data_IF_828610851924
#
_entry.id   IF_828610851924
#
_cell.length_a   1.000
_cell.length_b   1.000
_cell.length_c   1.000
_cell.angle_alpha   90.00
_cell.angle_beta   90.00
_cell.angle_gamma   90.00
#
_symmetry.space_group_name_H-M   'P 1'
#
loop_
_entity.id
_entity.type
_entity.pdbx_description
1 polymer ?
#
# COMPACT_ATOMS: atom_id res chain seq x y z
N UNK A 1 -7.85 42.63 -22.85
CA UNK A 1 -6.06 42.71 -22.18
C UNK A 1 -6.97 43.14 -20.67
N UNK A 2 -6.43 42.25 -19.83
CA UNK A 2 -6.80 42.27 -18.64
C UNK A 2 -5.71 42.88 -18.06
N UNK A 3 -6.26 44.08 -17.08
CA UNK A 3 -5.39 45.19 -16.36
C UNK A 3 -4.17 44.76 -16.06
N UNK A 4 -2.96 44.79 -16.10
CA UNK A 4 -1.98 44.62 -15.02
C UNK A 4 -2.35 44.15 -13.69
N UNK A 5 -2.65 45.22 -13.21
CA UNK A 5 -3.56 44.55 -11.58
C UNK A 5 -4.14 43.23 -11.70
N UNK A 6 -4.83 43.13 -12.22
CA UNK A 6 -5.80 42.35 -11.98
C UNK A 6 -4.88 40.71 -12.42
N UNK A 7 -4.00 41.02 -13.09
CA UNK A 7 -3.00 39.56 -13.33
C UNK A 7 -2.08 39.51 -12.46
N UNK A 8 -1.88 40.63 -11.87
CA UNK A 8 -0.72 40.62 -9.91
C UNK A 8 -1.95 39.86 -9.19
N UNK A 9 -3.09 40.73 -9.02
CA UNK A 9 -3.65 40.02 -7.86
C UNK A 9 -4.25 38.71 -8.03
N UNK A 10 -4.51 37.84 -9.15
CA UNK A 10 -4.60 37.18 -9.98
C UNK A 10 -3.49 35.94 -9.40
N UNK A 11 -2.29 36.28 -9.62
CA UNK A 11 -0.57 35.90 -9.61
C UNK A 11 -0.36 35.60 -7.55
N UNK A 12 -1.24 36.41 -6.86
CA UNK A 12 -1.17 36.58 -5.54
C UNK A 12 -2.27 35.84 -5.33
N UNK A 13 -3.05 35.60 -5.99
CA UNK A 13 -4.42 34.81 -5.27
C UNK A 13 -3.53 33.11 -5.90
N UNK A 14 -3.29 32.98 -6.79
CA UNK A 14 -2.66 32.05 -6.63
C UNK A 14 -1.35 31.48 -5.74
N UNK A 15 -0.73 32.34 -5.61
CA UNK A 15 0.24 32.21 -4.39
C UNK A 15 -0.22 31.75 -3.09
N UNK A 16 -1.10 32.39 -2.82
CA UNK A 16 -1.89 32.02 -1.65
C UNK A 16 -2.58 30.85 -1.55
N UNK A 17 -2.64 30.52 -2.97
CA UNK A 17 -4.14 28.98 -2.82
C UNK A 17 -3.11 27.58 -3.29
N UNK A 18 -2.05 27.74 -3.51
CA UNK A 18 -1.21 26.80 -3.58
C UNK A 18 -0.06 26.53 -2.34
N UNK A 19 -1.24 26.00 -1.67
CA UNK A 19 0.30 25.34 -0.25
C UNK A 19 0.37 24.20 -0.90
N UNK A 20 1.62 24.14 -0.78
CA UNK A 20 2.39 22.68 -0.76
C UNK A 20 2.54 21.70 -0.36
N UNK A 21 1.51 21.08 -0.40
CA UNK A 21 0.65 19.39 0.51
C UNK A 21 1.83 18.16 0.21
N UNK A 22 2.97 18.56 0.00
CA UNK A 22 4.29 17.45 -0.11
C UNK A 22 4.38 17.61 1.06
N UNK A 23 5.13 15.89 1.23
CA UNK A 23 5.89 15.55 2.01
C UNK A 23 7.10 15.84 1.86
N UNK A 24 7.86 16.80 2.84
CA UNK A 24 9.58 16.68 2.68
C UNK A 24 10.34 15.63 2.05
N UNK A 25 11.46 16.28 1.06
CA UNK A 25 12.68 15.09 0.61
C UNK A 25 12.42 14.53 1.84
N UNK A 26 12.86 13.12 1.61
CA UNK A 26 13.38 12.15 2.50
C UNK A 26 15.02 11.76 2.44
N UNK A 27 15.57 12.04 1.36
CA UNK A 27 17.00 11.94 0.31
C UNK A 27 17.49 13.81 -0.04
N UNK A 28 18.69 14.19 0.34
CA UNK A 28 18.78 15.47 -0.02
C UNK A 28 18.86 15.45 -1.60
N UNK A 29 18.55 16.22 -2.24
CA UNK A 29 18.65 16.41 -3.80
C UNK A 29 17.96 15.40 -4.37
N UNK A 30 17.44 14.77 -4.17
CA UNK A 30 16.42 13.90 -4.55
C UNK A 30 14.08 14.20 -4.41
N UNK A 31 14.00 15.00 -5.04
CA UNK A 31 13.01 15.17 -5.05
C UNK A 31 11.88 14.44 -5.57
N UNK A 32 11.95 13.44 -5.77
CA UNK A 32 10.94 11.95 -6.01
C UNK A 32 12.11 11.72 -6.39
N UNK A 33 11.80 10.19 -5.58
CA UNK A 33 12.43 8.76 -4.88
C UNK A 33 11.86 7.59 -5.74
N UNK A 34 12.98 6.98 -6.63
CA UNK A 34 12.73 5.57 -7.37
C UNK A 34 13.56 4.42 -6.50
N UNK A 35 12.06 3.73 -6.62
CA UNK A 35 12.67 2.65 -5.18
C UNK A 35 12.32 1.57 -6.14
N UNK A 36 13.23 0.59 -6.39
CA UNK A 36 13.39 -0.77 -6.51
C UNK A 36 13.17 -2.13 -5.62
N UNK A 37 11.99 -2.96 -5.75
CA UNK A 37 11.66 -3.95 -5.03
C UNK A 37 11.34 -5.25 -5.83
N UNK A 38 12.22 -5.53 -6.99
CA UNK A 38 12.03 -7.17 -7.86
C UNK A 38 13.34 -7.47 -8.02
N UNK A 39 13.01 -8.74 -8.02
CA UNK A 39 13.99 -10.25 -7.85
C UNK A 39 14.86 -9.64 -8.77
N UNK A 40 15.86 -8.78 -9.03
CA UNK A 40 16.61 -8.72 -10.21
C UNK A 40 18.29 -9.27 -10.00
N UNK A 41 18.48 -9.28 -9.26
CA UNK A 41 19.82 -10.27 -8.52
C UNK A 41 19.63 -11.55 -8.99
N UNK A 42 18.60 -12.40 -9.59
CA UNK A 42 18.66 -13.54 -10.26
C UNK A 42 18.93 -12.99 -12.37
N UNK A 43 18.77 -11.74 -12.71
CA UNK A 43 18.85 -11.81 -13.84
C UNK A 43 20.39 -11.42 -14.45
N UNK A 44 20.55 -11.34 -15.56
CA UNK A 44 21.77 -10.38 -15.96
C UNK A 44 21.85 -10.21 -17.27
N UNK A 45 22.46 -8.77 -17.57
CA UNK A 45 22.37 -8.26 -18.97
C UNK A 45 22.91 -8.65 -19.98
N UNK A 46 22.68 -8.11 -21.27
CA UNK A 46 23.12 -8.71 -22.49
C UNK A 46 24.42 -9.18 -22.30
N UNK A 47 25.77 -8.43 -21.98
CA UNK A 47 27.03 -9.23 -21.25
C UNK A 47 27.18 -9.91 -20.49
N UNK A 48 26.04 -10.63 -19.55
CA UNK A 48 26.68 -11.19 -18.40
C UNK A 48 26.82 -10.16 -17.37
N UNK A 49 26.49 -9.03 -17.40
CA UNK A 49 26.87 -7.73 -16.22
C UNK A 49 25.68 -7.50 -15.69
N UNK A 50 25.48 -7.15 -14.30
CA UNK A 50 24.29 -7.31 -13.59
C UNK A 50 23.47 -6.04 -13.64
N UNK A 51 22.13 -5.79 -13.79
CA UNK A 51 21.55 -4.89 -14.25
C UNK A 51 21.88 -3.43 -13.87
N UNK A 52 21.92 -2.89 -15.09
CA UNK A 52 22.12 -0.80 -14.16
C UNK A 52 20.59 -0.52 -13.12
N UNK A 53 21.62 -0.11 -11.87
CA UNK A 53 20.34 -0.29 -11.16
C UNK A 53 20.67 1.37 -10.59
N UNK A 54 21.52 2.22 -11.21
CA UNK A 54 21.79 3.20 -10.31
C UNK A 54 21.19 4.88 -10.54
N UNK A 55 19.67 4.51 -11.24
CA UNK A 55 18.75 5.08 -11.56
C UNK A 55 17.72 5.35 -9.80
N UNK A 56 17.86 4.14 -9.15
CA UNK A 56 17.31 3.61 -8.30
C UNK A 56 18.05 3.87 -6.70
N UNK A 57 17.05 5.15 -6.08
CA UNK A 57 17.85 5.46 -4.63
C UNK A 57 17.88 4.31 -3.55
N UNK A 58 16.44 3.50 -3.76
CA UNK A 58 16.76 2.42 -2.62
C UNK A 58 16.20 1.40 -3.46
N UNK A 59 16.75 0.41 -3.12
CA UNK A 59 16.43 -1.11 -4.00
C UNK A 59 16.80 -2.36 -2.37
N UNK A 60 15.36 -2.86 -3.03
CA UNK A 60 14.85 -4.32 -2.24
C UNK A 60 14.81 -5.12 -3.21
N UNK A 61 14.34 -6.32 -2.82
CA UNK A 61 14.13 -7.48 -3.96
C UNK A 61 13.23 -8.38 -2.69
N UNK A 62 11.92 -8.59 -3.41
CA UNK A 62 10.95 -9.41 -2.56
C UNK A 62 11.11 -10.54 -2.32
N UNK A 63 12.43 -11.07 -2.39
CA UNK A 63 12.33 -13.05 -1.72
C UNK A 63 12.90 -12.94 -0.38
N UNK A 64 12.26 -13.73 0.24
CA UNK A 64 12.49 -14.39 1.88
C UNK A 64 13.99 -14.65 2.19
N UNK A 65 14.99 -14.96 1.67
CA UNK A 65 16.44 -15.10 1.67
C UNK A 65 17.55 -13.23 1.67
N UNK A 66 16.70 -12.44 1.59
CA UNK A 66 16.99 -11.48 1.34
C UNK A 66 16.94 -10.24 2.84
N UNK A 67 17.99 -9.71 3.74
CA UNK A 67 17.72 -9.13 4.43
C UNK A 67 18.90 -8.18 4.38
N UNK A 68 18.65 -7.04 5.28
CA UNK A 68 19.80 -5.54 5.33
C UNK A 68 19.33 -4.88 3.71
N UNK A 69 18.20 -5.02 3.31
CA UNK A 69 17.73 -3.96 1.99
C UNK A 69 17.35 -2.51 2.34
N UNK A 70 17.29 -1.68 1.23
CA UNK A 70 16.72 -0.34 1.45
C UNK A 70 15.09 -0.07 1.07
N UNK A 71 14.74 -1.30 0.85
CA UNK A 71 13.03 -1.50 0.55
C UNK A 71 13.29 -2.75 0.72
N UNK A 72 12.38 -3.15 2.31
CA UNK A 72 11.88 -4.27 2.85
C UNK A 72 10.49 -4.38 2.99
N UNK A 73 10.27 -5.93 2.31
CA UNK A 73 8.51 -5.89 2.05
C UNK A 73 8.39 -7.26 3.05
N UNK A 74 7.39 -7.13 4.00
CA UNK A 74 7.56 -8.48 4.57
C UNK A 74 5.73 -8.83 3.99
N UNK A 75 6.14 -9.72 3.68
CA UNK A 75 4.41 -11.11 3.40
C UNK A 75 4.21 -11.43 4.37
N UNK A 76 3.09 -12.20 4.18
CA UNK A 76 2.16 -13.04 5.38
C UNK A 76 3.01 -13.39 6.41
N UNK A 77 4.14 -14.42 5.56
CA UNK A 77 4.86 -15.54 6.67
C UNK A 77 6.10 -14.71 7.12
N UNK A 78 6.52 -13.15 7.29
CA UNK A 78 7.67 -13.17 7.23
C UNK A 78 7.49 -11.91 8.60
N UNK A 79 6.40 -11.80 9.19
CA UNK A 79 6.43 -10.88 9.85
C UNK A 79 5.11 -11.09 11.35
N UNK A 80 6.23 -11.75 12.54
CA UNK A 80 4.81 -12.17 13.30
C UNK A 80 3.55 -13.09 13.08
N UNK A 81 3.01 -13.51 13.76
CA UNK A 81 2.01 -14.74 13.73
C UNK A 81 0.85 -14.37 13.13
N UNK A 82 1.07 -13.25 11.93
CA UNK A 82 -0.43 -12.76 11.58
C UNK A 82 -1.39 -14.05 11.51
N UNK A 83 -2.13 -13.24 11.73
CA UNK A 83 -3.71 -14.70 11.95
C UNK A 83 -4.42 -14.39 10.31
N UNK A 84 -4.08 -15.34 9.51
CA UNK A 84 -5.18 -15.80 8.32
C UNK A 84 -5.81 -17.46 7.95
N UNK A 85 -6.73 -17.06 7.06
CA UNK A 85 -6.79 -18.21 6.50
C UNK A 85 -6.25 -18.40 5.02
N UNK A 86 -5.42 -19.47 4.89
CA UNK A 86 -4.72 -20.29 3.76
C UNK A 86 -5.27 -20.33 2.51
N UNK A 87 -5.27 -20.51 1.23
CA UNK A 87 -5.91 -21.14 -0.06
C UNK A 87 -6.24 -22.57 0.32
N UNK A 88 -6.06 -23.48 1.30
CA UNK A 88 -6.68 -24.52 1.75
C UNK A 88 -7.63 -24.62 2.67
N UNK A 89 -7.97 -23.40 2.76
CA UNK A 89 -8.99 -23.01 3.99
C UNK A 89 -8.80 -23.66 5.53
N UNK A 90 -7.22 -23.54 5.73
CA UNK A 90 -7.38 -23.79 7.29
C UNK A 90 -6.36 -22.47 7.71
N UNK A 91 -7.23 -22.24 8.83
CA UNK A 91 -6.59 -21.48 10.32
C UNK A 91 -5.19 -21.51 10.32
N UNK A 92 -4.48 -20.05 10.11
CA UNK A 92 -3.26 -19.96 10.40
C UNK A 92 -3.31 -18.75 11.62
N UNK A 93 -2.87 -19.34 13.00
CA UNK A 93 -2.23 -18.66 13.66
C UNK A 93 -3.75 -18.13 14.06
N UNK A 94 -4.65 -18.68 14.50
CA UNK A 94 -6.10 -18.27 14.93
C UNK A 94 -7.69 -18.10 13.31
N UNK A 95 -6.73 -18.23 12.40
CA UNK A 95 -7.16 -17.93 11.21
C UNK A 95 -8.18 -16.46 11.03
N UNK A 96 -8.47 -15.86 12.06
CA UNK A 96 -9.34 -14.45 12.54
C UNK A 96 -8.41 -14.02 13.43
N UNK A 97 -8.73 -12.17 13.32
CA UNK A 97 -7.64 -11.62 14.67
C UNK A 97 -8.16 -12.18 15.83
N UNK A 98 -9.77 -12.07 15.83
CA UNK A 98 -10.32 -12.45 17.12
C UNK A 98 -9.57 -13.72 18.28
N UNK A 99 -8.99 -14.63 17.28
CA UNK A 99 -8.33 -15.90 18.11
C UNK A 99 -7.08 -16.18 17.78
N UNK A 100 -6.55 -14.75 17.35
CA UNK A 100 -4.88 -14.52 17.30
C UNK A 100 -4.08 -14.36 18.61
N UNK A 101 -2.85 -14.50 19.20
CA UNK A 101 -2.09 -14.42 20.15
C UNK A 101 -1.55 -12.86 19.84
N UNK A 102 -1.97 -11.96 20.24
CA UNK A 102 -1.46 -10.42 19.73
C UNK A 102 0.04 -10.53 20.36
N UNK A 103 0.26 -10.76 21.88
CA UNK A 103 1.32 -10.86 22.33
C UNK A 103 2.75 -11.67 21.96
N UNK A 104 2.31 -13.10 20.83
CA UNK A 104 3.46 -13.82 20.57
C UNK A 104 3.06 -13.51 19.00
N UNK A 105 2.48 -12.72 18.60
CA UNK A 105 2.64 -12.05 17.42
C UNK A 105 3.63 -11.08 17.50
N UNK A 106 3.69 -9.97 18.36
CA UNK A 106 4.62 -8.94 18.67
C UNK A 106 5.62 -9.18 18.68
N UNK A 107 5.82 -10.45 20.14
CA UNK A 107 7.42 -11.32 20.29
C UNK A 107 8.29 -11.76 18.72
N UNK A 108 7.01 -12.59 18.19
CA UNK A 108 7.97 -13.14 16.96
C UNK A 108 8.19 -12.37 16.03
N UNK A 109 7.27 -10.84 15.72
CA UNK A 109 7.63 -9.49 14.67
C UNK A 109 8.64 -8.83 15.10
N UNK A 110 9.08 -9.01 16.72
CA UNK A 110 10.39 -8.08 16.80
C UNK A 110 10.87 -8.62 16.15
N UNK A 111 11.43 -10.38 16.35
CA UNK A 111 12.55 -11.05 16.27
C UNK A 111 12.77 -10.47 13.96
N UNK A 112 11.64 -11.20 13.41
CA UNK A 112 11.32 -10.91 11.85
C UNK A 112 12.10 -9.36 11.89
N UNK A 113 11.56 -8.57 12.34
CA UNK A 113 12.55 -7.07 12.08
C UNK A 113 13.62 -7.19 12.23
N UNK A 114 14.43 -7.54 13.24
CA UNK A 114 15.61 -7.74 13.62
C UNK A 114 16.20 -8.48 12.66
N UNK A 115 16.24 -9.49 11.78
CA UNK A 115 16.13 -10.53 11.23
C UNK A 115 16.94 -9.57 9.84
N UNK A 116 15.24 -9.45 9.52
CA UNK A 116 15.00 -9.07 7.90
C UNK A 116 16.02 -7.25 7.88
N UNK A 117 16.20 -6.18 9.05
CA UNK A 117 16.90 -5.27 9.05
C UNK A 117 17.67 -5.42 10.18
N UNK A 118 18.59 -5.72 10.17
CA UNK A 118 19.75 -5.84 10.89
C UNK A 118 20.55 -4.65 11.38
N UNK A 119 20.30 -3.29 10.84
CA UNK A 119 21.00 -1.93 11.02
C UNK A 119 19.30 -1.10 10.51
N UNK A 120 19.34 0.37 11.62
CA UNK A 120 18.45 1.28 11.18
C UNK A 120 19.01 2.27 10.55
N UNK A 121 18.89 1.99 9.06
CA UNK A 121 19.22 3.00 8.21
C UNK A 121 18.27 3.28 7.69
N UNK A 122 18.41 4.19 6.98
CA UNK A 122 16.81 5.16 5.91
C UNK A 122 16.71 4.03 5.19
N UNK A 123 15.44 3.52 4.88
CA UNK A 123 14.53 2.78 4.01
C UNK A 123 13.06 3.04 4.30
N UNK A 124 13.18 2.64 3.37
CA UNK A 124 11.35 1.52 3.11
C UNK A 124 10.74 0.56 4.20
N UNK A 125 9.65 -0.08 5.00
CA UNK A 125 9.38 -0.99 5.67
C UNK A 125 8.16 -1.54 5.27
N UNK A 126 7.83 -2.03 4.28
CA UNK A 126 6.08 -2.45 3.71
C UNK A 126 5.78 -3.25 4.13
N UNK A 127 4.71 -3.11 4.70
CA UNK A 127 4.08 -4.83 5.39
C UNK A 127 2.61 -4.62 4.29
N UNK A 128 2.57 -6.17 3.83
CA UNK A 128 1.97 -6.92 2.99
C UNK A 128 1.21 -7.86 3.46
N UNK A 129 0.06 -7.34 3.87
CA UNK A 129 -0.76 -7.94 4.49
C UNK A 129 -1.86 -8.35 3.70
N UNK A 130 -2.44 -9.17 2.88
CA UNK A 130 -3.96 -8.95 2.21
C UNK A 130 -4.78 -9.71 2.25
N UNK A 131 -4.82 -10.76 3.09
CA UNK A 131 -5.74 -11.81 3.54
C UNK A 131 -6.93 -11.32 3.90
N UNK A 132 -7.11 -10.36 4.79
CA UNK A 132 -8.16 -9.79 5.34
C UNK A 132 -7.69 -8.19 5.57
N UNK A 133 -9.26 -7.42 5.71
CA UNK A 133 -9.23 -6.05 5.33
C UNK A 133 -9.72 -5.85 6.74
N UNK A 134 -9.34 -4.48 7.59
CA UNK A 134 -9.71 -4.29 8.96
C UNK A 134 -10.90 -3.80 9.06
N UNK A 135 -11.66 -3.15 7.91
CA UNK A 135 -13.17 -2.27 7.51
C UNK A 135 -13.41 -4.49 7.44
N UNK A 136 -14.36 -4.82 8.21
CA UNK A 136 -15.03 -5.29 8.00
C UNK A 136 -16.17 -5.53 6.70
N UNK A 137 -16.55 -4.60 6.05
CA UNK A 137 -17.68 -4.42 5.02
C UNK A 137 -16.54 -4.46 3.85
N UNK A 138 -14.96 -4.67 3.52
CA UNK A 138 -14.14 -4.51 2.86
C UNK A 138 -13.54 -6.36 2.55
N UNK A 139 -14.12 -6.68 3.31
CA UNK A 139 -14.30 -8.62 3.60
C UNK A 139 -15.21 -9.02 2.44
N UNK A 140 -14.86 -8.41 1.15
CA UNK A 140 -16.28 -9.47 0.72
C UNK A 140 -15.45 -10.67 -0.19
N UNK A 141 -16.28 -10.98 -1.12
CA UNK A 141 -15.81 -12.72 -1.93
C UNK A 141 -14.04 -12.55 -2.23
N UNK A 142 -13.16 -13.27 -2.02
CA UNK A 142 -13.09 -14.42 -1.78
C UNK A 142 -13.11 -13.81 -0.09
N UNK A 143 -12.95 -12.99 0.79
CA UNK A 143 -12.68 -12.76 1.83
C UNK A 143 -13.88 -12.51 2.73
N UNK A 144 -15.33 -13.24 2.18
CA UNK A 144 -16.32 -13.22 3.07
C UNK A 144 -15.99 -14.86 4.20
N UNK A 145 -15.21 -15.49 4.08
CA UNK A 145 -14.74 -16.88 4.69
C UNK A 145 -14.22 -16.71 6.03
N UNK A 146 -13.74 -15.19 6.40
CA UNK A 146 -13.27 -14.62 7.80
C UNK A 146 -14.66 -13.62 8.39
N UNK A 147 -15.44 -13.24 7.93
CA UNK A 147 -16.74 -12.83 8.22
C UNK A 147 -17.39 -14.09 8.29
N UNK A 148 -17.59 -15.12 7.95
CA UNK A 148 -18.35 -16.52 8.49
C UNK A 148 -17.59 -16.98 9.59
N UNK A 149 -16.33 -17.25 9.61
CA UNK A 149 -15.64 -17.90 10.69
C UNK A 149 -15.75 -16.64 12.17
N UNK A 150 -15.61 -15.46 11.79
CA UNK A 150 -15.83 -14.93 13.08
C UNK A 150 -17.43 -14.94 13.67
N UNK A 151 -18.40 -15.04 12.81
CA UNK A 151 -19.95 -15.37 13.07
C UNK A 151 -19.87 -16.50 13.88
N UNK A 152 -19.48 -17.41 13.11
CA UNK A 152 -19.76 -19.25 13.84
C UNK A 152 -18.97 -18.88 14.96
N UNK A 153 -17.91 -18.35 15.20
CA UNK A 153 -17.23 -17.92 16.97
C UNK A 153 -17.86 -17.42 17.90
N UNK A 154 -18.84 -16.41 17.48
CA UNK A 154 -19.76 -15.80 18.17
C UNK A 154 -20.90 -16.62 18.49
N UNK A 155 -21.60 -17.41 17.58
CA UNK A 155 -23.04 -18.56 17.54
C UNK A 155 -21.78 -19.77 19.01
N UNK A 156 -20.87 -20.21 18.71
CA UNK A 156 -20.03 -21.00 19.53
C UNK A 156 -20.24 -20.46 21.12
N UNK A 157 -20.17 -19.61 21.02
CA UNK A 157 -20.27 -18.96 22.55
C UNK A 157 -21.18 -18.80 23.21
N UNK A 158 -22.58 -18.02 22.58
CA UNK A 158 -23.72 -17.88 22.86
C UNK A 158 -24.85 -18.74 21.98
N UNK A 159 -25.15 -19.80 21.73
CA UNK A 159 -25.75 -20.49 20.84
C UNK A 159 -27.68 -19.32 21.39
N UNK A 160 -27.52 -18.86 22.25
CA UNK A 160 -29.02 -18.04 21.86
C UNK A 160 -29.06 -16.99 20.86
N UNK A 161 -27.99 -16.29 20.57
CA UNK A 161 -27.59 -15.49 19.61
C UNK A 161 -28.67 -15.97 17.75
N UNK A 162 -29.45 -14.98 17.72
CA UNK A 162 -29.85 -14.82 16.11
C UNK A 162 -28.71 -14.62 15.25
N UNK A 163 -28.76 -14.47 14.21
CA UNK A 163 -27.43 -14.79 13.08
C UNK A 163 -27.32 -13.18 12.89
N UNK A 164 -28.04 -12.51 13.28
CA UNK A 164 -28.25 -10.80 13.01
C UNK A 164 -27.48 -9.99 14.23
N UNK A 165 -27.66 -10.64 15.49
CA UNK A 165 -27.09 -10.42 16.56
C UNK A 165 -26.01 -10.83 16.77
N UNK A 166 -25.09 -12.26 16.33
CA UNK A 166 -24.33 -12.43 16.08
C UNK A 166 -23.29 -12.15 15.34
N UNK A 167 -23.59 -11.34 13.81
CA UNK A 167 -23.25 -10.56 13.14
C UNK A 167 -22.49 -9.07 13.41
N UNK A 168 -23.46 -8.54 14.19
CA UNK A 168 -22.94 -7.54 14.87
C UNK A 168 -21.72 -7.78 15.72
N UNK A 169 -22.17 -8.37 16.92
CA UNK A 169 -20.95 -8.73 18.24
C UNK A 169 -19.80 -9.46 17.05
N UNK A 170 -20.11 -9.93 15.91
CA UNK A 170 -18.76 -10.09 15.19
C UNK A 170 -18.05 -9.65 14.57
N UNK A 171 -18.37 -8.45 14.07
CA UNK A 171 -18.03 -7.19 13.34
C UNK A 171 -17.39 -6.36 14.10
N UNK A 172 -17.84 -5.56 15.31
CA UNK A 172 -17.41 -4.94 16.22
C UNK A 172 -15.93 -6.08 17.29
N UNK A 173 -16.38 -7.07 17.33
CA UNK A 173 -14.91 -7.90 17.89
C UNK A 173 -13.86 -7.96 16.32
N UNK A 174 -14.09 -8.15 15.72
CA UNK A 174 -13.04 -8.26 14.35
C UNK A 174 -12.44 -7.44 14.20
N UNK A 175 -12.97 -6.05 13.69
CA UNK A 175 -12.61 -4.69 13.77
C UNK A 175 -11.67 -4.47 15.15
N UNK A 176 -11.91 -4.70 15.94
CA UNK A 176 -10.89 -4.09 17.07
C UNK A 176 -10.01 -5.12 17.04
N UNK A 177 -10.20 -6.44 16.67
CA UNK A 177 -8.94 -7.01 17.02
C UNK A 177 -8.05 -6.99 15.76
N UNK A 178 -8.92 -6.86 14.33
CA UNK A 178 -8.23 -6.61 13.38
C UNK A 178 -7.64 -5.32 13.59
N UNK A 179 -7.75 -4.29 13.99
CA UNK A 179 -7.23 -2.63 14.29
C UNK A 179 -6.02 -3.29 15.21
N UNK A 180 -6.11 -3.88 16.41
CA UNK A 180 -4.95 -4.31 17.50
C UNK A 180 -3.69 -4.71 16.68
N UNK A 181 -4.07 -5.86 16.04
CA UNK A 181 -2.87 -6.46 15.01
C UNK A 181 -2.25 -5.41 14.72
N UNK A 182 -3.18 -4.72 13.46
CA UNK A 182 -2.30 -3.98 12.72
C UNK A 182 -1.79 -2.70 13.36
N UNK A 183 -2.32 -1.86 14.43
CA UNK A 183 -1.75 -0.54 15.15
C UNK A 183 -0.41 -1.17 15.86
N UNK A 184 -0.92 -1.95 16.46
CA UNK A 184 0.66 -2.61 17.42
C UNK A 184 1.55 -3.24 16.66
N UNK A 185 1.41 -3.75 15.46
CA UNK A 185 2.57 -4.05 15.22
C UNK A 185 3.49 -2.75 14.36
N UNK A 186 3.00 -1.87 13.47
CA UNK A 186 3.22 -0.61 12.72
C UNK A 186 4.37 0.01 14.44
N UNK A 187 3.06 0.10 15.49
CA UNK A 187 4.39 1.04 16.36
C UNK A 187 5.67 0.08 17.15
N UNK A 188 5.40 -1.56 17.29
CA UNK A 188 6.40 -1.82 17.40
C UNK A 188 7.57 -1.85 16.22
N UNK A 189 7.13 -1.85 14.64
CA UNK A 189 8.22 -1.61 13.63
C UNK A 189 8.67 -0.43 14.05
N UNK A 190 7.99 0.63 13.78
CA UNK A 190 8.54 2.23 14.29
C UNK A 190 9.82 2.31 15.71
N UNK A 191 8.95 1.87 16.76
CA UNK A 191 10.10 1.33 18.02
C UNK A 191 11.35 0.61 17.28
N UNK A 192 11.26 -0.39 16.88
CA UNK A 192 12.49 -0.82 16.28
C UNK A 192 13.59 -0.90 15.24
N UNK A 193 12.76 0.10 14.93
CA UNK A 193 13.37 0.73 13.57
C UNK A 193 12.98 1.83 13.07
N UNK A 194 13.26 2.97 14.04
CA UNK A 194 12.26 4.42 13.76
C UNK A 194 13.19 5.08 11.93
N UNK A 195 14.36 5.00 11.47
CA UNK A 195 14.62 5.54 10.24
C UNK A 195 14.13 4.66 9.34
N UNK A 196 13.27 3.87 9.32
CA UNK A 196 12.30 3.34 8.30
C UNK A 196 10.88 3.90 8.11
N UNK A 197 10.35 3.97 7.12
CA UNK A 197 9.06 4.81 6.93
C UNK A 197 8.16 3.33 6.78
N UNK A 198 7.08 3.35 8.10
CA UNK A 198 6.76 1.91 7.84
C UNK A 198 5.06 2.00 7.48
N UNK A 199 4.52 1.31 7.09
CA UNK A 199 3.18 1.33 6.51
C UNK A 199 2.83 -0.10 5.76
N UNK A 200 1.38 -0.07 5.38
CA UNK A 200 0.90 -0.95 4.80
C UNK A 200 0.25 -0.84 3.32
N UNK A 201 1.18 -2.45 2.19
CA UNK A 201 0.69 -1.96 0.96
C UNK A 201 -0.42 -1.63 1.06
N UNK A 202 -0.63 -1.59 -0.56
CA UNK A 202 -2.05 -0.95 -0.94
C UNK A 202 -3.34 -0.22 -0.39
N UNK A 203 -2.48 0.65 0.70
CA UNK A 203 -3.37 1.51 1.77
C UNK A 203 -2.79 2.78 1.51
N UNK A 204 -3.94 3.79 1.57
CA UNK A 204 -5.60 3.73 0.93
C UNK A 204 -5.73 2.73 -0.22
N UNK A 205 -6.78 2.29 -0.28
CA UNK A 205 -7.25 2.04 -1.66
C UNK A 205 -8.01 2.77 -1.67
N UNK A 206 -8.68 3.22 -3.05
CA UNK A 206 -9.57 4.10 -4.08
C UNK A 206 -10.87 3.15 -4.37
N UNK A 207 -10.43 1.78 -4.85
CA UNK A 207 -11.40 0.70 -5.12
C UNK A 207 -12.48 1.66 -6.52
N UNK A 208 -11.39 2.33 -7.15
CA UNK A 208 -12.15 2.95 -8.76
C UNK A 208 -11.97 2.20 -9.44
N UNK A 209 -11.73 0.63 -9.34
CA UNK A 209 -11.96 -0.38 -10.46
C UNK A 209 -12.83 -0.63 -11.53
N UNK A 210 -14.16 -0.11 -11.52
CA UNK A 210 -15.34 -0.17 -12.64
C UNK A 210 -15.29 0.60 -13.85
N UNK A 211 -14.07 0.71 -14.41
CA UNK A 211 -14.06 1.62 -15.51
C UNK A 211 -14.48 1.13 -16.89
N UNK A 212 -15.35 0.19 -16.58
CA UNK A 212 -16.24 -0.59 -17.88
C UNK A 212 -17.63 0.50 -17.63
N UNK A 213 -17.99 1.05 -16.69
CA UNK A 213 -18.93 1.98 -16.07
C UNK A 213 -19.02 3.03 -17.49
N UNK A 214 -20.37 3.59 -17.84
CA UNK A 214 -20.86 4.95 -18.50
C UNK A 214 -19.88 5.89 -17.84
N UNK A 215 -19.53 7.68 -18.26
CA UNK A 215 -18.82 8.00 -17.79
C UNK A 215 -17.53 8.01 -16.35
N UNK A 216 -16.85 6.83 -16.35
CA UNK A 216 -15.68 6.22 -15.94
C UNK A 216 -14.91 7.76 -15.37
N UNK A 217 -14.92 8.25 -14.41
CA UNK A 217 -13.86 9.52 -13.87
C UNK A 217 -12.57 9.04 -13.18
N UNK A 218 -12.83 7.72 -12.82
CA UNK A 218 -11.56 7.42 -12.22
C UNK A 218 -11.49 7.58 -10.31
N UNK A 219 -12.66 8.54 -10.14
CA UNK A 219 -12.76 8.76 -8.83
C UNK A 219 -13.07 7.99 -7.85
N UNK A 220 -12.45 8.01 -6.62
CA UNK A 220 -12.57 6.77 -5.43
C UNK A 220 -14.52 7.26 -4.98
N UNK A 221 -15.25 6.13 -5.01
CA UNK A 221 -16.41 6.44 -4.35
C UNK A 221 -16.84 7.29 -2.87
N UNK A 222 -17.66 7.49 -2.33
CA UNK A 222 -17.82 8.26 -1.52
C UNK A 222 -17.51 7.46 -0.61
N UNK A 223 -18.53 6.26 -0.53
CA UNK A 223 -18.67 5.29 0.61
C UNK A 223 -16.51 4.84 0.94
N UNK A 224 -16.17 4.77 -0.15
CA UNK A 224 -14.80 4.20 0.19
C UNK A 224 -13.54 5.67 0.95
N UNK A 225 -13.78 6.94 0.52
CA UNK A 225 -13.84 7.82 1.37
C UNK A 225 -14.07 7.51 3.03
N UNK A 226 -15.38 7.77 2.88
CA UNK A 226 -15.53 7.43 4.34
C UNK A 226 -15.49 6.40 5.17
N UNK A 227 -14.64 4.80 4.68
CA UNK A 227 -13.88 4.02 4.75
C UNK A 227 -12.98 4.01 5.27
N UNK A 228 -11.89 4.76 4.31
CA UNK A 228 -10.30 5.32 4.68
C UNK A 228 -10.90 6.55 5.87
N UNK A 229 -11.45 7.23 6.47
CA UNK A 229 -11.67 8.56 7.18
C UNK A 229 -11.79 7.08 8.46
N UNK A 230 -12.19 6.58 8.25
CA UNK A 230 -12.53 5.50 9.86
C UNK A 230 -11.03 4.41 9.72
N UNK A 231 -10.14 4.33 9.38
CA UNK A 231 -9.03 3.66 9.28
C UNK A 231 -7.72 5.34 9.91
N UNK A 232 -8.37 6.05 10.69
CA UNK A 232 -7.15 7.19 11.41
C UNK A 232 -6.27 6.69 11.59
N UNK A 233 -6.82 5.67 12.41
CA UNK A 233 -5.81 5.50 13.82
C UNK A 233 -4.54 4.47 12.57
N UNK A 234 -5.04 4.17 11.35
CA UNK A 234 -3.53 3.62 10.44
C UNK A 234 -3.06 4.80 10.03
N UNK A 235 -3.20 5.57 9.77
CA UNK A 235 -2.59 6.54 8.94
C UNK A 235 -1.58 7.58 10.33
N UNK A 236 -2.59 7.90 11.38
CA UNK A 236 -1.97 8.46 12.71
C UNK A 236 -0.39 7.64 12.78
N UNK A 237 -0.03 6.31 13.08
CA UNK A 237 0.72 5.52 13.41
C UNK A 237 2.09 5.53 12.09
N UNK A 238 1.31 5.74 11.02
CA UNK A 238 2.34 5.42 9.56
C UNK A 238 2.89 6.56 9.49
N UNK A 239 4.44 5.79 8.91
CA UNK A 239 5.26 7.39 8.88
C UNK A 239 5.95 7.22 6.85
N UNK A 240 5.18 6.17 6.68
CA UNK A 240 4.60 6.59 5.15
C UNK A 240 3.05 5.78 4.58
N UNK A 241 2.95 6.38 3.27
CA UNK A 241 2.20 5.94 2.77
C UNK A 241 2.22 5.05 1.42
N UNK A 242 1.16 3.87 1.09
CA UNK A 242 1.82 2.83 -0.18
C UNK A 242 1.16 2.04 -0.76
N UNK A 243 0.01 3.39 -1.24
CA UNK A 243 -0.96 2.94 -2.54
C UNK A 243 -0.08 2.45 -3.82
N UNK A 244 -1.49 1.04 -4.28
CA UNK A 244 -0.58 0.86 -5.23
C UNK A 244 -1.89 1.13 -6.53
N UNK A 245 -1.21 1.23 -7.70
CA UNK A 245 -1.91 1.79 -8.87
C UNK A 245 -1.81 1.12 -10.30
N UNK A 246 -1.63 -0.41 -10.05
CA UNK A 246 -1.35 -1.62 -10.91
C UNK A 246 -2.51 -1.36 -11.69
N UNK A 247 -2.23 -1.60 -12.81
CA UNK A 247 -2.94 -1.27 -14.53
C UNK A 247 -3.04 -2.88 -14.21
N UNK A 248 -4.77 -3.00 -14.99
CA UNK A 248 -4.90 -3.95 -16.00
C UNK A 248 -4.68 -3.98 -17.54
N UNK A 249 -5.25 -4.36 -18.23
CA UNK A 249 -5.06 -4.66 -19.89
C UNK A 249 -6.33 -3.48 -20.28
N UNK A 250 -7.58 -3.72 -19.42
CA UNK A 250 -8.35 -2.76 -20.05
C UNK A 250 -8.48 -1.48 -19.95
N UNK A 251 -7.27 -0.97 -18.87
CA UNK A 251 -6.73 0.25 -19.19
C UNK A 251 -5.77 0.85 -20.01
N UNK A 252 -5.43 -0.19 -20.61
CA UNK A 252 -4.04 0.00 -21.58
C UNK A 252 -4.17 1.20 -22.48
N UNK A 253 -3.06 2.26 -22.55
CA UNK A 253 -2.79 3.13 -23.56
C UNK A 253 -3.92 3.90 -22.95
N UNK A 254 -4.56 3.73 -22.33
CA UNK A 254 -6.42 4.78 -22.69
C UNK A 254 -5.95 6.00 -21.76
N UNK A 255 -6.63 6.71 -21.65
CA UNK A 255 -7.35 8.10 -21.14
C UNK A 255 -8.01 7.92 -19.18
N UNK A 256 -8.24 6.87 -19.64
CA UNK A 256 -8.88 6.02 -18.03
C UNK A 256 -7.92 5.57 -17.06
N UNK A 257 -6.79 5.23 -17.78
CA UNK A 257 -5.22 4.92 -16.72
C UNK A 257 -4.68 6.47 -15.95
N UNK A 258 -4.74 7.05 -16.56
CA UNK A 258 -4.35 8.53 -15.64
C UNK A 258 -5.26 8.85 -14.82
N UNK A 259 -6.90 8.78 -15.26
CA UNK A 259 -7.65 9.31 -14.02
C UNK A 259 -7.61 8.01 -13.08
N UNK A 260 -7.47 6.76 -13.17
CA UNK A 260 -7.38 5.10 -12.04
C UNK A 260 -7.03 6.22 -11.23
N UNK A 261 -4.96 6.34 -12.24
CA UNK A 261 -4.01 6.74 -11.30
C UNK A 261 -4.43 7.95 -10.41
N UNK A 262 -4.75 8.86 -11.07
CA UNK A 262 -4.75 10.12 -10.60
C UNK A 262 -5.53 9.97 -9.00
N UNK A 263 -6.95 9.26 -9.23
CA UNK A 263 -7.60 9.23 -8.15
C UNK A 263 -7.08 8.31 -6.71
N UNK A 264 -6.55 7.63 -7.16
CA UNK A 264 -5.84 7.11 -6.13
C UNK A 264 -4.34 7.34 -5.36
N UNK A 265 -3.36 8.32 -5.79
CA UNK A 265 -2.53 9.11 -5.62
C UNK A 265 -3.16 10.12 -5.01
N UNK A 266 -4.39 11.34 -5.36
CA UNK A 266 -5.20 12.26 -4.69
C UNK A 266 -5.40 11.64 -3.13
N UNK A 267 -6.22 10.28 -3.49
CA UNK A 267 -6.96 9.43 -2.21
C UNK A 267 -5.60 9.74 -1.11
N UNK A 268 -4.56 9.24 -1.32
CA UNK A 268 -3.20 8.70 -0.28
C UNK A 268 -3.08 10.38 -0.21
N UNK A 269 -3.03 11.23 -0.75
CA UNK A 269 -2.88 12.84 -0.62
C UNK A 269 -3.39 13.48 0.54
N UNK A 270 -4.98 12.91 0.40
CA UNK A 270 -5.60 13.43 1.90
C UNK A 270 -5.81 12.92 2.73
N UNK A 271 -5.40 11.59 2.82
CA UNK A 271 -5.10 10.34 3.68
C UNK A 271 -3.48 11.23 4.57
N UNK A 272 -2.74 11.65 3.69
CA UNK A 272 -1.23 11.72 4.04
C UNK A 272 -1.05 13.18 5.44
N UNK A 273 -2.24 14.00 5.31
CA UNK A 273 -2.55 14.90 5.96
C UNK A 273 -2.93 14.54 7.73
N UNK A 274 -3.19 13.80 7.85
CA UNK A 274 -3.59 13.35 8.98
C UNK A 274 -3.39 13.70 10.31
N UNK A 275 -1.85 13.65 10.89
CA UNK A 275 -0.97 14.60 11.58
C UNK A 275 -0.84 16.01 11.55
N UNK A 276 -0.44 16.26 10.39
CA UNK A 276 -0.07 18.02 9.93
C UNK A 276 -0.31 18.22 8.39
N UNK A 277 -1.52 19.18 8.00
CA UNK A 277 -1.32 19.39 6.69
C UNK A 277 -0.03 20.04 6.17
N UNK A 278 0.41 20.65 6.84
CA UNK A 278 1.82 21.31 6.72
C UNK A 278 3.08 20.18 6.33
N UNK A 279 2.96 18.90 7.43
CA UNK A 279 4.09 18.24 7.40
C UNK A 279 3.23 16.68 6.57
N UNK A 280 2.93 16.74 5.90
CA UNK A 280 2.03 15.67 5.17
C UNK A 280 3.04 14.12 5.02
N UNK A 281 2.44 12.93 5.70
CA UNK A 281 3.20 11.29 5.29
C UNK A 281 3.65 11.38 3.96
N UNK A 282 5.17 10.98 3.83
CA UNK A 282 5.73 10.74 2.61
C UNK A 282 5.04 9.62 1.60
N UNK A 283 4.80 9.53 0.27
CA UNK A 283 3.47 8.89 -0.21
C UNK A 283 4.76 8.20 -1.30
N UNK A 284 4.78 7.12 -0.77
CA UNK A 284 4.96 5.96 -2.35
C UNK A 284 4.54 5.16 -2.74
N UNK A 285 3.98 5.53 -4.31
CA UNK A 285 3.46 4.43 -4.94
C UNK A 285 3.79 3.26 -5.46
N UNK A 286 3.11 1.90 -5.21
CA UNK A 286 3.70 1.13 -5.98
C UNK A 286 3.08 0.93 -7.20
N UNK A 287 4.08 0.55 -8.01
CA UNK A 287 4.11 0.73 -9.79
C UNK A 287 4.55 -0.75 -9.97
N UNK A 288 3.88 -1.64 -11.24
CA UNK A 288 4.64 -2.60 -12.10
C UNK A 288 4.31 -2.24 -13.62
N UNK A 289 5.81 -2.80 -14.16
CA UNK A 289 6.41 -2.42 -15.50
C UNK A 289 5.21 -3.22 -16.02
N UNK A 290 4.69 -3.88 -15.94
CA UNK A 290 3.39 -5.41 -16.44
C UNK A 290 2.04 -4.99 -16.35
N UNK A 291 1.03 -5.59 -16.70
CA UNK A 291 -0.03 -5.59 -16.19
C UNK A 291 -0.36 -6.36 -15.25
N UNK A 292 -1.39 -6.16 -14.40
CA UNK A 292 -1.89 -7.00 -13.46
C UNK A 292 -2.20 -8.31 -13.40
N UNK A 293 -3.50 -8.41 -14.91
CA UNK A 293 -3.74 -9.84 -15.46
C UNK A 293 -3.54 -9.94 -16.67
N UNK A 294 -2.03 -9.56 -17.59
CA UNK A 294 -1.16 -9.96 -18.07
C UNK A 294 0.46 -9.79 -18.42
N UNK A 295 0.82 -10.45 -17.16
CA UNK A 295 2.19 -10.44 -16.70
C UNK A 295 3.59 -10.34 -17.83
N UNK A 296 3.46 -10.69 -18.85
CA UNK A 296 4.16 -10.90 -19.94
C UNK A 296 3.85 -9.77 -20.73
N UNK A 297 3.31 -8.60 -20.44
CA UNK A 297 3.26 -7.38 -21.83
C UNK A 297 3.66 -6.16 -20.95
N UNK A 298 4.98 -5.75 -21.02
CA UNK A 298 5.64 -4.28 -20.38
C UNK A 298 4.36 -3.15 -20.97
N UNK A 299 3.81 -2.13 -20.05
CA UNK A 299 3.63 -1.01 -19.86
C UNK A 299 4.25 -0.27 -21.17
N UNK A 300 3.23 0.51 -22.46
CA UNK A 300 4.17 1.03 -23.49
C UNK A 300 4.08 2.51 -22.67
N UNK A 301 5.01 2.97 -23.14
CA UNK A 301 5.37 4.70 -22.90
C UNK A 301 4.11 5.69 -22.46
N UNK A 302 2.99 5.50 -23.18
CA UNK A 302 1.99 6.17 -23.04
C UNK A 302 1.29 5.71 -21.58
N UNK A 303 1.39 4.56 -21.40
CA UNK A 303 0.99 3.51 -20.25
C UNK A 303 1.78 4.24 -18.73
N UNK A 304 3.01 4.41 -18.90
CA UNK A 304 4.15 5.19 -17.97
C UNK A 304 3.93 6.32 -17.76
N UNK A 305 3.59 7.02 -18.72
CA UNK A 305 3.28 8.68 -18.39
C UNK A 305 2.01 8.63 -17.77
N UNK A 306 0.81 7.95 -17.89
CA UNK A 306 -0.33 7.79 -17.46
C UNK A 306 -0.34 7.29 -15.63
N UNK A 307 1.30 6.05 -15.86
CA UNK A 307 1.39 5.88 -14.76
C UNK A 307 2.22 6.64 -13.57
N UNK A 308 3.71 6.54 -13.71
CA UNK A 308 4.80 7.21 -13.07
C UNK A 308 4.40 8.51 -13.13
N UNK A 309 4.64 9.38 -14.91
CA UNK A 309 4.17 10.71 -15.05
C UNK A 309 2.85 11.41 -14.34
N UNK A 310 1.89 10.71 -14.07
CA UNK A 310 0.79 11.08 -13.36
C UNK A 310 1.00 11.03 -11.83
N UNK A 311 2.10 10.18 -11.51
CA UNK A 311 2.10 10.14 -9.96
C UNK A 311 3.27 11.16 -9.43
N UNK A 312 4.03 11.38 -10.34
CA UNK A 312 5.30 12.80 -10.45
C UNK A 312 4.51 14.17 -10.21
N UNK A 313 3.38 14.10 -11.49
CA UNK A 313 2.71 15.40 -12.02
C UNK A 313 2.04 16.05 -9.93
N UNK A 314 1.19 14.97 -9.39
CA UNK A 314 0.46 15.51 -8.11
C UNK A 314 1.27 15.58 -7.65
N UNK A 315 2.51 14.99 -7.09
CA UNK A 315 3.38 15.50 -6.02
C UNK A 315 3.47 14.37 -4.82
N UNK A 316 3.15 13.18 -5.56
CA UNK A 316 3.62 11.99 -4.32
C UNK A 316 5.30 11.91 -4.59
N UNK A 317 5.69 11.39 -3.30
CA UNK A 317 7.57 11.76 -3.13
C UNK A 317 7.84 10.68 -3.58
N UNK A 318 7.43 9.63 -3.93
CA UNK A 318 8.16 8.55 -5.09
C UNK A 318 7.62 7.62 -5.24
N UNK A 319 8.24 6.60 -5.95
CA UNK A 319 7.56 5.56 -6.84
C UNK A 319 8.59 3.98 -6.22
N UNK A 320 7.70 2.48 -5.81
CA UNK A 320 8.30 1.53 -6.05
C UNK A 320 8.40 1.05 -7.15
N UNK A 321 8.72 0.23 -7.94
CA UNK A 321 9.03 -0.78 -9.56
C UNK A 321 9.20 -2.05 -8.31
N UNK A 322 7.55 -2.77 -8.15
CA UNK A 322 7.49 -4.06 -8.21
C UNK A 322 7.39 -4.95 -8.87
N UNK A 323 8.56 -6.31 -8.75
CA UNK A 323 8.09 -7.26 -9.72
C UNK A 323 7.92 -8.78 -9.12
N UNK A 324 7.45 -9.52 -9.83
CA UNK A 324 7.36 -11.01 -9.13
C UNK A 324 8.13 -11.61 -9.49
N UNK A 325 9.23 -13.09 -9.27
CA UNK A 325 9.85 -13.92 -9.89
C UNK A 325 9.67 -14.03 -11.14
N UNK A 326 8.47 -13.87 -11.57
CA UNK A 326 7.83 -14.38 -13.26
C UNK A 326 8.23 -13.47 -14.09
N UNK A 327 8.67 -12.06 -13.41
CA UNK A 327 9.21 -11.16 -14.63
C UNK A 327 10.99 -11.18 -14.66
N UNK A 328 11.49 -11.77 -13.43
CA UNK A 328 13.11 -12.00 -13.61
C UNK A 328 13.31 -13.48 -14.08
N UNK A 329 12.28 -14.26 -14.93
CA UNK A 329 12.71 -15.18 -15.19
C UNK A 329 12.19 -15.41 -16.90
N UNK A 330 11.80 -14.36 -17.33
CA UNK A 330 11.13 -14.48 -18.91
C UNK A 330 12.08 -13.92 -19.40
N UNK A 331 12.90 -14.27 -20.15
CA UNK A 331 14.03 -13.77 -21.42
C UNK A 331 12.98 -12.71 -22.72
N UNK A 332 13.50 -11.55 -22.59
CA UNK A 332 13.20 -10.28 -23.62
C UNK A 332 13.66 -11.33 -24.67
N UNK A 333 12.62 -11.79 -25.73
CA UNK A 333 13.38 -12.29 -27.18
C UNK A 333 13.26 -11.13 -28.06
#
# INVERSE_FOLDING_TARGET
MLPPMTVFILLLILRCLIADFRAPPILPNVTFLLAWNAPTELCTGKLNEPLDMSLFSLIGSPRKSETGQSVTIFYTDRLGYYPYINHAQKSVHGGIPQLGSLQNHLDKAEQDILHYMPTDKLGLAVIDWEDWRPTWARNWKPKDNYKNKSIELVQQQNINLNITEATKIAQEEFETAGRNFMEETLKLGISVRPNHLWGYYLFPDCYNHDNQKPNYNGQCPDIEKKRNDGLKWMWKESTALYPSIYLKQDLRSSHQAALFVRNRVQEAIRMSEVRDAKNPLPIFVYVRLVFTDLTTEFHSEVDLVHTVGETIALGASGIIIWGTLNLARTPVS
#
